data_IF_370855179857
#
_entry.id   IF_370855179857
#
_cell.length_a   1.000
_cell.length_b   1.000
_cell.length_c   1.000
_cell.angle_alpha   90.00
_cell.angle_beta   90.00
_cell.angle_gamma   90.00
#
_symmetry.space_group_name_H-M   'P 1'
#
loop_
_entity.id
_entity.type
_entity.pdbx_description
1 polymer ?
#
# COMPACT_ATOMS: atom_id res chain seq x y z
N UNK A 1 25.32 -31.90 -36.77
CA UNK A 1 26.17 -31.25 -36.86
C UNK A 1 27.03 -31.71 -38.03
N UNK A 2 27.98 -30.21 -38.56
CA UNK A 2 27.99 -30.45 -39.67
C UNK A 2 29.77 -30.26 -39.70
N UNK A 3 30.48 -31.08 -40.32
CA UNK A 3 32.21 -30.72 -40.13
C UNK A 3 32.42 -29.50 -41.51
N UNK A 4 33.04 -28.68 -40.96
CA UNK A 4 33.75 -27.48 -41.73
C UNK A 4 34.75 -28.16 -42.52
N UNK A 5 34.87 -29.02 -42.39
CA UNK A 5 36.66 -29.47 -43.50
C UNK A 5 36.06 -30.00 -44.78
N UNK A 6 34.97 -30.33 -44.86
CA UNK A 6 34.68 -31.74 -45.44
C UNK A 6 33.81 -30.54 -46.81
N UNK A 7 34.50 -30.04 -48.19
CA UNK A 7 33.95 -29.81 -48.95
C UNK A 7 33.45 -30.75 -50.24
N UNK A 8 32.08 -30.72 -50.19
CA UNK A 8 31.10 -31.26 -50.91
C UNK A 8 30.07 -30.61 -52.06
N UNK A 9 31.15 -30.72 -53.53
CA UNK A 9 30.53 -29.82 -54.23
C UNK A 9 31.39 -30.49 -55.66
N UNK A 10 30.60 -30.65 -56.63
CA UNK A 10 31.36 -31.23 -58.38
C UNK A 10 31.59 -30.08 -59.08
N UNK A 11 33.22 -30.50 -59.01
CA UNK A 11 33.92 -29.38 -60.07
C UNK A 11 33.40 -28.98 -61.66
N UNK A 12 32.28 -29.80 -62.05
CA UNK A 12 31.83 -29.46 -63.41
C UNK A 12 30.15 -28.95 -63.31
N UNK A 13 29.44 -28.21 -62.43
CA UNK A 13 28.33 -27.32 -62.02
C UNK A 13 28.86 -25.58 -62.80
N UNK A 14 28.25 -24.94 -63.84
CA UNK A 14 27.99 -24.01 -64.18
C UNK A 14 28.39 -23.09 -62.98
N UNK A 15 29.32 -22.53 -62.74
CA UNK A 15 29.37 -21.19 -61.55
C UNK A 15 28.30 -20.19 -62.17
N UNK A 16 27.51 -20.47 -61.25
CA UNK A 16 26.04 -19.53 -61.25
C UNK A 16 26.50 -18.29 -60.63
N UNK A 17 27.44 -17.11 -61.21
CA UNK A 17 27.55 -15.85 -60.47
C UNK A 17 26.04 -15.30 -60.17
N UNK A 18 25.99 -14.85 -58.96
CA UNK A 18 24.87 -14.05 -58.88
C UNK A 18 24.84 -12.99 -59.15
N UNK A 19 23.37 -13.30 -59.79
CA UNK A 19 22.81 -11.70 -61.14
C UNK A 19 22.99 -10.64 -59.86
N UNK A 20 23.43 -9.58 -60.30
CA UNK A 20 23.74 -8.59 -60.07
C UNK A 20 22.04 -7.65 -59.34
N UNK A 21 21.88 -7.83 -57.95
CA UNK A 21 21.25 -7.23 -57.35
C UNK A 21 20.82 -5.89 -56.91
N UNK A 22 20.36 -4.54 -57.63
CA UNK A 22 20.01 -3.47 -57.19
C UNK A 22 19.94 -3.29 -56.08
N UNK A 23 19.56 -4.24 -54.88
CA UNK A 23 18.80 -3.67 -53.69
C UNK A 23 20.13 -3.53 -52.38
N UNK A 24 21.33 -4.45 -53.18
CA UNK A 24 22.50 -4.11 -52.01
C UNK A 24 22.92 -2.76 -51.26
N UNK A 25 22.23 -2.42 -49.85
CA UNK A 25 21.78 -1.47 -48.63
C UNK A 25 22.45 -0.15 -49.14
N UNK A 26 23.68 -0.23 -49.77
CA UNK A 26 24.45 0.97 -49.86
C UNK A 26 25.21 1.49 -50.65
N UNK A 27 24.31 1.49 -51.79
CA UNK A 27 25.10 1.88 -52.93
C UNK A 27 24.18 3.31 -53.28
N UNK A 28 23.09 3.67 -52.74
CA UNK A 28 22.34 4.54 -52.72
C UNK A 28 23.05 5.70 -51.87
N UNK A 29 23.90 5.27 -50.79
CA UNK A 29 24.64 6.45 -49.54
C UNK A 29 25.56 6.68 -50.04
N UNK A 30 26.52 6.52 -51.26
CA UNK A 30 27.68 7.11 -51.60
C UNK A 30 27.49 7.93 -52.89
N UNK A 31 26.06 7.92 -53.15
CA UNK A 31 26.02 9.05 -54.64
C UNK A 31 25.03 9.93 -54.02
N UNK A 32 25.01 10.52 -52.50
CA UNK A 32 24.53 11.78 -51.90
C UNK A 32 25.40 12.70 -51.72
N UNK A 33 25.83 13.44 -53.32
CA UNK A 33 26.33 14.36 -53.70
C UNK A 33 25.04 15.33 -53.45
N UNK A 34 25.54 15.94 -52.55
CA UNK A 34 24.87 17.63 -52.27
C UNK A 34 24.34 18.53 -53.60
N UNK A 35 23.97 19.02 -54.73
CA UNK A 35 23.27 19.86 -55.27
C UNK A 35 22.79 19.16 -56.84
N UNK A 36 21.89 19.75 -56.72
CA UNK A 36 21.20 20.18 -57.96
C UNK A 36 20.79 18.84 -59.08
N UNK A 37 19.70 18.52 -58.73
CA UNK A 37 19.34 17.40 -60.02
C UNK A 37 19.69 17.75 -61.32
N UNK A 38 20.41 16.62 -61.85
CA UNK A 38 20.87 17.32 -63.11
C UNK A 38 19.97 16.69 -64.31
N UNK A 39 19.42 17.89 -65.00
CA UNK A 39 18.51 18.08 -65.87
C UNK A 39 18.78 17.16 -66.88
N UNK A 40 17.65 16.13 -67.52
CA UNK A 40 17.79 15.52 -68.65
C UNK A 40 18.86 16.28 -69.84
N UNK A 41 18.69 17.63 -70.27
CA UNK A 41 19.89 17.98 -70.60
C UNK A 41 21.00 17.94 -70.62
N UNK A 42 21.93 17.35 -69.40
CA UNK A 42 23.07 17.41 -68.94
C UNK A 42 23.56 15.96 -69.17
N UNK A 43 22.35 14.83 -69.13
CA UNK A 43 22.82 13.31 -69.33
C UNK A 43 22.74 13.52 -70.76
N UNK A 44 22.17 14.23 -71.44
CA UNK A 44 22.08 14.26 -73.29
C UNK A 44 23.80 14.87 -73.33
N UNK A 45 24.18 16.28 -72.92
CA UNK A 45 25.42 16.56 -73.29
C UNK A 45 26.55 15.70 -73.10
N UNK A 46 26.60 14.68 -71.81
CA UNK A 46 27.47 14.13 -71.20
C UNK A 46 27.65 12.89 -72.28
N UNK A 47 26.51 12.10 -72.39
CA UNK A 47 26.47 11.13 -74.04
C UNK A 47 26.78 11.51 -75.26
N UNK A 48 26.39 12.77 -75.78
CA UNK A 48 27.21 13.09 -76.80
C UNK A 48 28.74 13.50 -76.94
N UNK A 49 28.92 13.93 -75.67
CA UNK A 49 30.49 14.00 -75.42
C UNK A 49 31.25 12.86 -75.46
N UNK A 50 30.67 11.75 -75.03
CA UNK A 50 30.90 10.33 -74.88
C UNK A 50 31.54 9.65 -76.11
N UNK A 51 30.19 9.94 -76.79
CA UNK A 51 30.02 9.50 -78.41
C UNK A 51 31.27 10.42 -79.91
N UNK A 52 31.24 11.42 -78.85
CA UNK A 52 32.73 12.21 -79.70
C UNK A 52 33.58 11.35 -79.39
N UNK A 53 34.03 11.49 -78.01
CA UNK A 53 34.89 10.65 -77.67
C UNK A 53 35.58 9.23 -78.58
N UNK A 54 34.42 8.38 -78.61
CA UNK A 54 34.53 6.98 -79.33
C UNK A 54 34.76 7.17 -80.69
N UNK A 55 34.24 8.08 -81.00
CA UNK A 55 34.45 8.45 -82.72
C UNK A 55 35.72 8.97 -83.13
N UNK A 56 36.21 9.83 -82.62
CA UNK A 56 37.80 10.22 -82.16
C UNK A 56 38.97 9.03 -82.14
N UNK A 57 38.50 8.19 -80.82
CA UNK A 57 39.58 7.24 -80.87
C UNK A 57 39.45 6.00 -82.22
N UNK A 58 38.06 5.77 -82.80
CA UNK A 58 37.82 5.21 -84.10
C UNK A 58 39.00 5.64 -84.97
N UNK A 59 38.86 7.12 -84.99
CA UNK A 59 39.35 7.66 -86.19
C UNK A 59 40.73 7.78 -86.39
N UNK A 60 41.47 7.86 -84.77
CA UNK A 60 43.07 7.83 -84.83
C UNK A 60 43.06 5.92 -84.97
N UNK A 61 42.76 5.22 -84.40
CA UNK A 61 42.72 3.82 -84.68
C UNK A 61 43.08 3.22 -86.13
N UNK A 62 42.00 4.02 -87.13
CA UNK A 62 41.95 3.47 -88.64
C UNK A 62 43.18 4.62 -89.42
N UNK A 63 43.67 5.65 -88.64
CA UNK A 63 44.85 5.97 -89.46
C UNK A 63 46.06 5.29 -88.78
N UNK A 64 46.37 4.80 -87.54
CA UNK A 64 47.66 4.02 -87.35
C UNK A 64 47.26 2.92 -88.10
N UNK A 65 46.33 2.18 -88.86
CA UNK A 65 46.36 0.80 -88.81
C UNK A 65 46.45 1.45 -90.59
N UNK A 66 46.24 2.06 -91.32
CA UNK A 66 46.47 2.61 -92.94
C UNK A 66 48.36 2.87 -92.98
N UNK A 67 49.19 3.05 -91.73
CA UNK A 67 49.88 3.15 -91.77
C UNK A 67 51.18 1.59 -92.02
N UNK A 68 50.27 0.92 -91.43
CA UNK A 68 51.21 -0.42 -91.66
C UNK A 68 51.14 -1.43 -92.56
N UNK A 69 50.29 -1.02 -94.00
CA UNK A 69 50.65 -2.30 -94.83
C UNK A 69 51.46 -1.75 -96.10
N UNK A 70 51.91 -0.38 -95.70
CA UNK A 70 53.01 -0.19 -97.28
C UNK A 70 54.31 -0.27 -96.43
N UNK A 71 55.47 -0.49 -97.68
CA UNK A 71 56.84 0.31 -97.65
C UNK A 71 57.37 1.36 -96.88
N UNK A 72 57.94 1.44 -95.67
CA UNK A 72 58.06 2.46 -95.40
C UNK A 72 58.05 3.55 -96.28
N UNK A 73 57.92 5.20 -95.40
CA UNK A 73 57.87 6.13 -96.31
C UNK A 73 59.46 6.59 -96.35
N UNK A 74 59.95 7.28 -97.57
CA UNK A 74 61.32 7.77 -97.96
C UNK A 74 61.75 8.69 -96.87
N UNK A 75 63.37 8.03 -96.45
CA UNK A 75 64.08 9.38 -95.81
C UNK A 75 64.18 10.81 -96.50
N UNK A 76 63.55 11.81 -95.77
CA UNK A 76 63.72 12.67 -95.83
C UNK A 76 64.65 13.13 -97.25
N UNK A 77 64.42 13.49 -98.17
CA UNK A 77 65.41 14.02 -99.36
C UNK A 77 65.43 12.98 -100.41
N UNK A 78 65.53 11.92 -99.91
CA UNK A 78 65.26 11.23 -101.06
C UNK A 78 63.91 10.26 -101.71
N UNK A 79 64.20 9.67 -102.83
CA UNK A 79 62.82 9.29 -103.69
C UNK A 79 63.18 7.58 -103.57
N UNK A 80 62.03 6.60 -103.27
CA UNK A 80 61.86 5.59 -103.60
C UNK A 80 62.51 5.40 -104.98
N UNK A 81 63.28 4.12 -105.84
CA UNK A 81 63.58 4.13 -107.10
C UNK A 81 63.44 2.54 -107.28
N UNK A 82 62.59 1.95 -108.58
CA UNK A 82 62.41 0.62 -108.76
C UNK A 82 63.35 -0.07 -108.95
N UNK A 83 64.52 -0.90 -108.45
CA UNK A 83 65.20 -1.65 -109.02
C UNK A 83 64.40 -2.75 -109.57
N UNK A 84 64.98 -3.53 -110.77
CA UNK A 84 64.68 -4.57 -111.77
C UNK A 84 65.26 -6.01 -110.67
N UNK A 85 64.37 -6.43 -110.05
CA UNK A 85 64.94 -7.59 -109.09
C UNK A 85 64.60 -9.16 -109.95
N UNK A 86 64.52 -8.90 -110.77
CA UNK A 86 64.28 -10.51 -111.68
C UNK A 86 66.10 -10.95 -112.13
N UNK A 87 65.86 -12.25 -112.12
CA UNK A 87 67.14 -13.00 -111.85
C UNK A 87 67.08 -12.83 -113.95
N UNK A 88 68.38 -11.95 -113.97
CA UNK A 88 68.53 -11.69 -115.35
C UNK A 88 70.50 -13.06 -115.28
N UNK A 89 69.62 -13.85 -116.32
CA UNK A 89 71.26 -14.79 -116.31
C UNK A 89 71.87 -14.70 -117.61
N UNK A 90 73.16 -14.24 -117.88
CA UNK A 90 74.08 -14.19 -119.21
C UNK A 90 74.75 -15.60 -119.28
N UNK A 91 74.75 -16.50 -119.54
CA UNK A 91 75.74 -17.79 -119.63
C UNK A 91 76.84 -16.98 -120.97
N UNK A 92 78.30 -16.76 -120.36
CA UNK A 92 79.20 -16.64 -120.92
C UNK A 92 79.74 -17.83 -121.47
N UNK A 93 79.97 -18.40 -122.17
CA UNK A 93 80.51 -19.53 -123.43
C UNK A 93 81.61 -19.50 -123.61
N UNK A 94 82.46 -19.13 -122.79
CA UNK A 94 84.54 -19.24 -122.75
C UNK A 94 84.92 -19.07 -121.47
N UNK A 95 85.49 -20.36 -121.43
CA UNK A 95 86.32 -20.92 -119.91
C UNK A 95 87.76 -20.81 -120.88
N UNK A 96 88.60 -19.45 -119.92
CA UNK A 96 89.87 -19.74 -119.87
C UNK A 96 90.49 -20.82 -119.98
N UNK A 97 91.85 -20.77 -120.43
CA UNK A 97 92.88 -21.66 -120.55
C UNK A 97 93.62 -22.17 -119.69
N UNK A 98 93.59 -23.25 -118.31
CA UNK A 98 94.17 -23.86 -116.91
C UNK A 98 95.70 -24.22 -117.50
N UNK A 99 97.11 -24.16 -117.13
CA UNK A 99 98.29 -24.39 -116.98
C UNK A 99 98.33 -24.97 -115.82
N UNK A 100 99.48 -26.37 -115.46
CA UNK A 100 99.54 -27.07 -114.58
C UNK A 100 100.80 -27.15 -113.88
N UNK A 101 101.37 -26.55 -113.13
CA UNK A 101 103.02 -26.57 -112.45
C UNK A 101 102.94 -27.84 -111.20
N UNK A 102 104.11 -28.26 -111.60
CA UNK A 102 104.52 -29.52 -110.54
C UNK A 102 105.09 -29.01 -109.68
N UNK A 103 105.03 -28.80 -108.31
CA UNK A 103 105.90 -28.67 -107.22
C UNK A 103 106.94 -30.08 -106.51
N UNK A 104 108.17 -29.61 -106.51
CA UNK A 104 109.09 -31.04 -105.71
C UNK A 104 108.53 -30.69 -104.15
N UNK A 105 107.79 -31.94 -103.80
CA UNK A 105 107.09 -32.31 -102.12
C UNK A 105 108.15 -32.68 -101.60
N UNK A 106 108.88 -32.08 -100.41
CA UNK A 106 109.51 -32.57 -99.10
C UNK A 106 108.25 -33.41 -98.42
N UNK A 107 109.42 -34.75 -97.69
CA UNK A 107 108.31 -35.39 -96.87
C UNK A 107 108.24 -34.66 -95.46
N UNK A 108 106.69 -34.90 -95.65
CA UNK A 108 105.95 -34.16 -94.38
C UNK A 108 106.22 -34.84 -93.03
N UNK A 109 107.04 -34.40 -92.49
CA UNK A 109 106.93 -35.04 -90.55
C UNK A 109 105.77 -34.27 -90.53
N UNK A 110 104.79 -35.02 -89.31
CA UNK A 110 103.34 -34.41 -89.04
C UNK A 110 104.39 -33.18 -87.76
N UNK A 111 103.42 -32.08 -87.90
CA UNK A 111 103.94 -30.81 -87.37
C UNK A 111 102.81 -31.26 -86.04
N UNK A 112 103.51 -30.85 -85.15
CA UNK A 112 102.95 -30.88 -83.71
C UNK A 112 101.61 -29.68 -83.83
N UNK A 113 99.76 -30.04 -83.56
CA UNK A 113 99.18 -29.02 -83.72
C UNK A 113 100.05 -27.64 -83.11
N UNK A 114 99.57 -26.57 -84.14
CA UNK A 114 99.94 -25.29 -83.37
C UNK A 114 99.26 -24.83 -82.46
N UNK A 115 99.68 -24.02 -81.23
CA UNK A 115 98.77 -24.04 -80.18
C UNK A 115 97.74 -22.86 -80.74
N UNK A 116 96.58 -23.09 -80.01
CA UNK A 116 95.46 -22.29 -80.66
C UNK A 116 96.42 -20.63 -80.13
N UNK A 117 95.57 -19.72 -80.75
CA UNK A 117 95.80 -18.64 -80.76
C UNK A 117 95.08 -18.05 -79.74
N UNK A 118 95.68 -17.75 -79.17
CA UNK A 118 94.48 -16.72 -77.86
C UNK A 118 95.67 -15.00 -77.94
N UNK A 119 94.38 -14.34 -78.22
CA UNK A 119 94.99 -12.42 -78.15
C UNK A 119 95.09 -12.21 -77.00
N UNK A 120 95.75 -11.25 -77.30
CA UNK A 120 96.29 -10.92 -75.69
C UNK A 120 94.81 -9.65 -75.39
N UNK A 121 94.18 -9.59 -74.54
CA UNK A 121 93.57 -8.49 -73.86
C UNK A 121 93.80 -7.13 -73.88
N UNK A 122 93.42 -6.33 -75.14
CA UNK A 122 93.00 -5.44 -75.11
C UNK A 122 92.25 -4.37 -75.08
N UNK A 123 92.18 -3.86 -73.27
CA UNK A 123 91.33 -2.87 -72.83
C UNK A 123 91.82 -2.98 -71.46
N UNK A 124 91.18 -1.77 -70.90
CA UNK A 124 91.54 -1.82 -69.32
C UNK A 124 89.89 -2.35 -68.35
N UNK A 125 90.48 -3.48 -67.65
CA UNK A 125 89.60 -4.10 -66.95
C UNK A 125 88.77 -2.79 -66.13
N UNK A 126 87.79 -2.39 -65.91
CA UNK A 126 87.12 -1.67 -64.61
C UNK A 126 85.70 -2.38 -63.81
N UNK A 127 85.80 -2.66 -62.79
CA UNK A 127 84.94 -3.24 -61.76
C UNK A 127 84.20 -2.24 -61.23
N UNK A 128 82.63 -2.14 -61.17
CA UNK A 128 82.21 -1.28 -60.45
C UNK A 128 81.04 -2.21 -59.45
N UNK A 129 81.63 -2.49 -58.12
CA UNK A 129 81.00 -2.48 -57.32
C UNK A 129 79.92 -1.95 -56.37
N UNK A 130 79.10 -2.33 -55.96
CA UNK A 130 78.41 -1.30 -54.80
C UNK A 130 78.14 -2.53 -53.22
N UNK A 131 78.81 -1.46 -52.66
CA UNK A 131 79.11 -2.04 -51.17
C UNK A 131 77.72 -1.64 -50.31
N UNK A 132 77.77 -2.93 -49.60
CA UNK A 132 76.53 -2.60 -48.21
C UNK A 132 76.23 -1.25 -47.82
N UNK A 133 75.23 -0.61 -48.08
CA UNK A 133 75.16 0.57 -47.41
C UNK A 133 74.96 2.07 -48.40
N UNK A 134 75.80 1.48 -49.69
CA UNK A 134 75.75 3.02 -50.88
C UNK A 134 74.49 3.44 -51.34
N UNK A 135 73.69 2.86 -50.98
CA UNK A 135 72.56 3.10 -51.94
C UNK A 135 71.22 2.88 -51.28
N UNK A 136 71.71 3.20 -50.19
CA UNK A 136 70.73 3.39 -48.10
C UNK A 136 69.82 4.70 -48.07
N UNK A 137 68.77 4.91 -48.43
CA UNK A 137 68.08 6.11 -48.16
C UNK A 137 67.40 6.40 -47.17
N UNK A 138 67.96 6.84 -45.57
CA UNK A 138 67.08 6.51 -44.60
C UNK A 138 65.68 6.91 -44.66
N UNK A 139 65.57 8.30 -45.23
CA UNK A 139 64.20 8.89 -45.07
C UNK A 139 63.30 7.72 -45.92
N UNK A 140 63.41 7.09 -46.86
CA UNK A 140 62.61 6.34 -47.50
C UNK A 140 62.75 5.13 -47.06
N UNK A 141 62.88 4.55 -46.52
CA UNK A 141 63.47 3.77 -46.10
C UNK A 141 62.04 2.90 -44.72
N UNK A 142 62.56 4.24 -43.73
CA UNK A 142 61.99 4.39 -42.66
C UNK A 142 60.63 4.61 -42.59
N UNK A 143 60.06 5.25 -43.80
CA UNK A 143 58.81 5.68 -43.86
C UNK A 143 57.65 4.33 -43.22
N UNK A 144 57.85 3.38 -44.51
CA UNK A 144 57.35 1.91 -44.23
C UNK A 144 56.45 1.43 -42.47
N UNK A 145 57.75 1.54 -42.01
CA UNK A 145 57.98 1.25 -40.24
C UNK A 145 57.52 2.24 -39.56
N UNK A 146 57.56 3.40 -39.74
CA UNK A 146 56.74 4.67 -39.19
C UNK A 146 55.48 4.81 -39.65
N UNK A 147 54.99 4.21 -40.46
CA UNK A 147 53.27 4.39 -40.95
C UNK A 147 52.94 3.20 -40.67
N UNK A 148 53.76 2.16 -40.15
CA UNK A 148 52.74 0.96 -39.60
C UNK A 148 52.99 0.84 -38.04
N UNK A 149 54.08 1.30 -37.49
CA UNK A 149 54.01 1.90 -35.95
C UNK A 149 52.83 2.86 -35.46
N UNK A 150 52.63 3.90 -36.24
CA UNK A 150 51.95 4.82 -35.41
C UNK A 150 50.66 4.56 -36.32
N UNK A 151 50.20 4.00 -37.38
CA UNK A 151 49.50 3.47 -37.93
C UNK A 151 48.58 2.49 -36.56
N UNK A 152 49.00 1.67 -36.38
CA UNK A 152 48.95 0.69 -34.91
C UNK A 152 49.02 1.25 -33.85
N UNK A 153 49.59 1.77 -33.35
CA UNK A 153 49.46 2.87 -32.10
C UNK A 153 48.33 3.44 -32.11
N UNK A 154 47.97 4.18 -33.44
CA UNK A 154 46.66 4.86 -32.99
C UNK A 154 45.16 4.14 -32.95
N UNK A 155 45.24 2.87 -33.94
CA UNK A 155 44.36 2.21 -33.92
C UNK A 155 44.02 1.64 -32.66
N UNK A 156 45.23 0.80 -31.97
CA UNK A 156 45.16 0.66 -30.93
C UNK A 156 44.29 1.14 -29.62
N UNK A 157 45.09 2.48 -29.32
CA UNK A 157 44.34 3.52 -28.71
C UNK A 157 43.00 3.73 -28.92
N UNK A 158 42.26 3.92 -30.17
CA UNK A 158 41.15 4.19 -30.65
C UNK A 158 40.26 3.05 -30.07
N UNK A 159 40.67 1.87 -29.99
CA UNK A 159 40.16 0.86 -29.89
C UNK A 159 39.68 0.76 -28.31
N UNK A 160 40.74 1.09 -27.36
CA UNK A 160 41.11 0.73 -25.96
C UNK A 160 40.22 1.90 -25.63
N UNK A 161 40.04 3.10 -26.19
CA UNK A 161 39.16 4.08 -25.23
C UNK A 161 37.82 3.91 -26.19
N UNK A 162 37.31 3.28 -26.77
CA UNK A 162 35.69 2.92 -27.30
C UNK A 162 35.30 1.67 -26.21
N UNK A 163 36.35 0.80 -25.94
CA UNK A 163 36.32 -0.49 -25.03
C UNK A 163 36.25 0.29 -23.98
N UNK A 164 36.90 1.02 -23.42
CA UNK A 164 36.52 2.05 -21.99
C UNK A 164 35.29 2.94 -22.00
N UNK A 165 35.01 3.61 -23.00
CA UNK A 165 33.28 3.95 -23.00
C UNK A 165 32.00 3.09 -23.16
N UNK A 166 32.37 1.83 -24.16
CA UNK A 166 31.58 0.99 -23.41
C UNK A 166 31.07 0.49 -22.29
N UNK A 167 32.20 -0.14 -21.65
CA UNK A 167 32.34 -0.43 -20.26
C UNK A 167 32.11 0.40 -19.11
N UNK A 168 32.15 1.75 -19.88
CA UNK A 168 31.58 2.62 -18.61
C UNK A 168 29.85 3.07 -18.88
N UNK A 169 29.75 3.09 -19.96
CA UNK A 169 27.47 3.45 -20.25
C UNK A 169 27.25 1.64 -20.04
N UNK A 170 28.00 0.52 -19.62
CA UNK A 170 27.63 -0.94 -19.72
C UNK A 170 27.33 -0.82 -17.89
N UNK A 171 28.50 0.05 -17.12
CA UNK A 171 28.50 0.50 -15.80
C UNK A 171 27.15 1.27 -15.22
N UNK A 172 27.09 2.22 -15.52
CA UNK A 172 25.90 3.02 -15.59
C UNK A 172 24.36 2.31 -15.74
N UNK A 173 24.35 2.09 -16.61
CA UNK A 173 22.92 1.16 -17.20
C UNK A 173 22.92 0.39 -15.85
N UNK A 174 24.44 -0.96 -15.69
CA UNK A 174 23.71 -1.56 -14.72
C UNK A 174 23.19 -0.88 -13.13
N UNK A 175 24.11 0.28 -12.71
CA UNK A 175 23.69 0.82 -12.01
C UNK A 175 22.36 1.18 -11.27
N UNK A 176 22.01 2.09 -12.80
CA UNK A 176 20.77 2.25 -12.93
C UNK A 176 19.67 1.40 -12.77
N UNK A 177 19.93 0.23 -13.43
CA UNK A 177 18.64 -0.78 -13.14
C UNK A 177 18.93 -1.12 -11.62
N UNK A 178 20.05 -1.93 -11.50
CA UNK A 178 20.03 -2.56 -9.70
C UNK A 178 19.48 -1.34 -8.66
N UNK A 179 19.72 0.01 -9.21
CA UNK A 179 18.88 0.99 -8.05
C UNK A 179 17.46 1.16 -8.22
N UNK A 180 16.78 1.14 -9.38
CA UNK A 180 15.58 0.75 -9.94
C UNK A 180 15.10 -0.28 -9.17
N UNK A 181 15.63 -1.17 -9.43
CA UNK A 181 15.29 -2.70 -8.48
C UNK A 181 15.34 -2.47 -7.46
N UNK A 182 16.66 -2.06 -6.41
CA UNK A 182 16.45 -1.93 -4.93
C UNK A 182 14.84 -1.05 -4.48
N UNK A 183 14.80 -0.17 -5.39
CA UNK A 183 13.83 0.72 -4.98
C UNK A 183 12.14 -0.12 -4.92
N UNK A 184 12.21 -0.57 -6.35
CA UNK A 184 10.83 -1.77 -6.55
C UNK A 184 10.70 -2.51 -5.39
N UNK A 185 12.16 -3.43 -5.09
CA UNK A 185 11.85 -4.73 -4.23
C UNK A 185 11.33 -3.65 -2.55
N UNK A 186 12.15 -2.71 -2.18
CA UNK A 186 11.80 -1.91 -1.24
C UNK A 186 10.16 -1.72 -1.06
N UNK A 187 9.85 -1.29 -2.01
CA UNK A 187 8.41 -0.76 -2.14
C UNK A 187 7.29 -2.37 -2.01
N UNK A 188 7.58 -3.20 -3.04
CA UNK A 188 6.83 -4.53 -2.42
C UNK A 188 7.35 -4.99 -1.50
N UNK A 189 8.44 -5.03 -0.72
CA UNK A 189 8.04 -5.51 0.83
C UNK A 189 7.38 -4.70 1.47
N UNK A 190 7.34 -3.57 1.58
CA UNK A 190 6.35 -2.57 2.17
C UNK A 190 4.92 -2.83 2.40
N UNK A 191 4.96 -2.98 0.75
CA UNK A 191 3.41 -3.56 0.51
C UNK A 191 3.16 -4.67 1.03
N UNK A 192 3.42 -5.81 0.70
CA UNK A 192 3.45 -6.93 1.56
C UNK A 192 3.63 -7.09 2.87
N UNK A 193 4.14 -6.10 3.89
CA UNK A 193 3.68 -6.12 5.07
C UNK A 193 2.47 -5.27 5.59
N UNK A 194 2.05 -4.20 5.06
CA UNK A 194 0.81 -3.51 5.09
C UNK A 194 -0.47 -4.35 4.95
N UNK A 195 -0.35 -5.23 3.60
CA UNK A 195 -1.34 -7.02 3.50
C UNK A 195 -1.00 -7.59 4.44
N UNK A 196 -0.22 -8.20 4.87
CA UNK A 196 -0.21 -8.90 6.43
C UNK A 196 -1.14 -8.19 7.16
N UNK A 197 -0.48 -6.92 8.05
CA UNK A 197 -1.24 -6.07 8.65
C UNK A 197 -2.87 -6.29 8.58
N UNK A 198 -3.28 -5.88 7.27
CA UNK A 198 -4.81 -5.64 6.76
C UNK A 198 -5.68 -7.13 7.05
N UNK A 199 -4.69 -8.66 6.52
CA UNK A 199 -5.09 -9.62 6.58
C UNK A 199 -5.56 -10.25 8.01
N UNK A 200 -3.99 -9.93 8.99
CA UNK A 200 -4.47 -10.41 10.75
C UNK A 200 -5.43 -9.45 11.02
N UNK A 201 -5.51 -8.49 10.61
CA UNK A 201 -6.73 -7.61 11.26
C UNK A 201 -8.37 -8.21 10.66
N UNK A 202 -8.62 -8.43 9.48
CA UNK A 202 -9.42 -9.03 8.75
C UNK A 202 -9.96 -10.35 9.58
N UNK A 203 -8.71 -11.13 9.49
CA UNK A 203 -8.82 -12.56 10.51
C UNK A 203 -9.18 -12.39 11.71
N UNK A 204 -9.10 -11.19 12.42
CA UNK A 204 -9.62 -10.81 13.53
C UNK A 204 -11.01 -10.00 13.96
N UNK A 205 -11.01 -9.79 13.06
CA UNK A 205 -12.88 -9.24 12.74
C UNK A 205 -13.54 -10.12 12.20
N UNK A 206 -13.40 -11.72 11.67
CA UNK A 206 -14.12 -12.87 11.34
C UNK A 206 -14.18 -13.12 12.50
N UNK A 207 -13.31 -13.50 13.30
CA UNK A 207 -13.45 -14.22 14.91
C UNK A 207 -14.05 -13.83 15.30
N UNK A 208 -14.06 -12.29 15.89
CA UNK A 208 -14.99 -11.56 16.76
C UNK A 208 -16.62 -11.69 15.87
N UNK A 209 -16.41 -11.57 14.54
CA UNK A 209 -17.72 -11.29 14.50
C UNK A 209 -18.56 -13.06 14.44
N UNK A 210 -17.35 -14.16 14.37
CA UNK A 210 -18.47 -15.75 14.12
C UNK A 210 -18.84 -15.72 15.99
N UNK A 211 -18.10 -15.68 16.68
CA UNK A 211 -18.46 -14.95 18.42
C UNK A 211 -19.78 -14.52 18.53
N UNK A 212 -19.56 -13.13 17.67
CA UNK A 212 -20.73 -12.36 18.04
C UNK A 212 -22.08 -13.04 17.28
N UNK A 213 -22.09 -13.79 16.29
CA UNK A 213 -23.47 -14.86 15.84
C UNK A 213 -23.48 -15.56 16.55
N UNK A 214 -22.98 -16.30 17.39
CA UNK A 214 -22.79 -17.51 18.18
C UNK A 214 -23.61 -16.94 19.60
N UNK A 215 -22.85 -15.91 19.68
CA UNK A 215 -24.05 -15.24 21.34
C UNK A 215 -25.42 -14.93 21.54
N UNK A 216 -25.66 -14.15 19.80
CA UNK A 216 -26.89 -14.03 18.83
C UNK A 216 -27.76 -14.99 18.98
N UNK A 217 -27.62 -16.05 18.17
CA UNK A 217 -28.30 -17.16 18.34
C UNK A 217 -28.66 -17.52 19.74
N UNK A 218 -27.86 -17.89 20.40
CA UNK A 218 -28.08 -18.42 21.95
C UNK A 218 -29.11 -17.23 23.12
N UNK A 219 -28.79 -16.13 22.56
CA UNK A 219 -29.67 -14.89 23.10
C UNK A 219 -30.75 -14.75 22.62
N UNK A 220 -31.20 -14.81 20.73
CA UNK A 220 -32.45 -15.41 20.54
C UNK A 220 -33.13 -16.82 20.99
N UNK A 221 -32.49 -17.48 21.05
CA UNK A 221 -32.93 -18.52 21.60
C UNK A 221 -33.32 -18.83 23.38
N UNK A 222 -32.83 -18.04 24.04
CA UNK A 222 -33.36 -17.67 25.20
C UNK A 222 -34.33 -17.02 25.31
N UNK A 223 -34.63 -15.88 24.56
CA UNK A 223 -35.58 -14.73 23.94
C UNK A 223 -36.70 -15.41 23.65
N UNK A 224 -36.54 -16.18 23.16
CA UNK A 224 -37.87 -16.94 22.21
C UNK A 224 -38.05 -18.26 23.62
N UNK A 225 -37.08 -18.01 24.23
CA UNK A 225 -37.72 -19.63 25.57
C UNK A 225 -38.30 -18.52 26.79
N UNK A 226 -37.95 -17.12 26.49
CA UNK A 226 -38.59 -16.46 27.39
C UNK A 226 -40.17 -16.21 27.45
N UNK A 227 -40.21 -15.93 26.35
CA UNK A 227 -41.62 -15.53 25.64
C UNK A 227 -42.08 -16.57 25.73
N UNK A 228 -41.73 -17.66 25.22
CA UNK A 228 -42.43 -18.51 25.35
C UNK A 228 -43.01 -19.36 26.28
N UNK A 229 -42.26 -19.67 27.20
CA UNK A 229 -42.87 -19.48 28.85
C UNK A 229 -43.63 -18.20 29.42
N UNK A 230 -43.34 -17.29 29.23
CA UNK A 230 -44.55 -15.91 29.32
C UNK A 230 -46.04 -16.33 28.98
N UNK A 231 -45.69 -16.34 27.85
CA UNK A 231 -47.10 -16.95 27.33
C UNK A 231 -47.81 -17.92 27.35
N UNK A 232 -47.12 -19.08 27.43
CA UNK A 232 -47.84 -20.30 28.45
C UNK A 232 -48.28 -20.11 29.87
N UNK A 233 -47.53 -19.30 30.67
CA UNK A 233 -47.75 -18.99 32.27
C UNK A 233 -48.86 -17.82 32.10
N UNK A 234 -49.17 -17.16 31.32
CA UNK A 234 -50.47 -16.39 30.99
C UNK A 234 -51.43 -16.84 31.18
N UNK A 235 -51.58 -18.17 30.10
CA UNK A 235 -52.89 -18.91 29.79
C UNK A 235 -52.68 -19.97 30.52
N UNK A 236 -51.68 -20.78 31.51
CA UNK A 236 -52.12 -21.96 32.11
C UNK A 236 -52.12 -21.73 34.32
N UNK A 237 -51.63 -20.19 34.31
CA UNK A 237 -51.69 -19.55 35.40
C UNK A 237 -53.27 -19.44 35.86
N UNK A 238 -54.07 -18.63 34.89
CA UNK A 238 -55.67 -18.20 35.36
C UNK A 238 -56.13 -19.73 35.39
N UNK A 239 -55.55 -20.69 34.25
CA UNK A 239 -56.70 -22.06 34.63
C UNK A 239 -56.21 -23.04 35.90
N UNK A 240 -55.36 -22.75 36.05
CA UNK A 240 -54.79 -23.35 37.53
C UNK A 240 -55.68 -22.97 38.81
N UNK A 241 -55.19 -21.49 38.89
CA UNK A 241 -56.08 -20.90 39.89
C UNK A 241 -57.53 -20.64 39.99
N UNK A 242 -58.21 -21.09 38.74
CA UNK A 242 -59.59 -21.46 38.60
C UNK A 242 -59.99 -22.63 38.98
N UNK A 243 -59.19 -23.56 38.74
CA UNK A 243 -58.99 -25.26 39.21
C UNK A 243 -58.98 -25.45 41.00
N UNK A 244 -57.80 -24.60 41.33
CA UNK A 244 -57.70 -24.74 42.38
C UNK A 244 -58.86 -24.29 43.51
N UNK A 245 -59.47 -22.84 42.78
CA UNK A 245 -60.72 -22.38 43.50
C UNK A 245 -61.95 -23.17 43.08
N UNK A 246 -61.85 -24.07 42.68
CA UNK A 246 -62.68 -24.57 41.94
C UNK A 246 -63.22 -26.24 43.09
N UNK A 247 -61.54 -26.79 43.45
CA UNK A 247 -61.47 -27.27 44.15
C UNK A 247 -61.50 -27.11 45.94
N UNK A 248 -61.60 -25.94 46.11
CA UNK A 248 -61.89 -25.09 47.41
C UNK A 248 -60.84 -24.91 48.00
N UNK A 249 -59.74 -24.83 47.48
CA UNK A 249 -57.65 -24.76 48.53
C UNK A 249 -58.25 -23.51 49.06
N UNK A 250 -58.09 -22.60 48.24
CA UNK A 250 -58.00 -21.13 48.48
C UNK A 250 -59.26 -20.65 49.45
N UNK A 251 -60.23 -21.30 49.76
CA UNK A 251 -61.51 -20.54 50.80
C UNK A 251 -61.43 -21.24 51.89
N UNK A 252 -60.88 -22.58 52.11
CA UNK A 252 -60.31 -23.11 53.35
C UNK A 252 -59.51 -22.15 54.08
N UNK A 253 -58.60 -22.30 53.56
CA UNK A 253 -57.37 -21.35 54.48
C UNK A 253 -57.94 -20.11 54.84
N UNK A 254 -58.91 -19.11 54.32
CA UNK A 254 -58.95 -18.05 54.72
C UNK A 254 -59.93 -18.13 56.06
N UNK A 255 -60.68 -19.15 55.65
CA UNK A 255 -62.08 -19.65 56.86
C UNK A 255 -61.15 -20.25 58.56
N UNK A 256 -59.73 -21.19 58.33
CA UNK A 256 -59.12 -21.54 59.21
C UNK A 256 -58.48 -20.06 59.32
N UNK A 257 -57.70 -19.28 59.24
CA UNK A 257 -57.07 -18.55 59.37
C UNK A 257 -58.20 -17.34 60.61
N UNK A 258 -59.11 -17.28 60.14
CA UNK A 258 -59.96 -16.90 60.60
C UNK A 258 -60.55 -17.05 61.70
N UNK A 259 -60.85 -17.93 62.17
CA UNK A 259 -61.15 -18.89 63.17
C UNK A 259 -59.77 -19.16 64.15
N UNK A 260 -58.69 -19.28 63.59
CA UNK A 260 -57.65 -19.41 64.26
C UNK A 260 -56.60 -18.69 65.28
N UNK A 261 -56.66 -17.20 63.97
CA UNK A 261 -55.91 -16.44 64.41
C UNK A 261 -56.45 -14.94 64.83
N UNK A 262 -57.71 -14.64 64.06
CA UNK A 262 -58.46 -13.63 64.18
C UNK A 262 -59.51 -13.34 65.15
N UNK A 263 -60.22 -14.20 65.37
CA UNK A 263 -61.71 -14.50 66.44
C UNK A 263 -60.55 -14.66 67.95
N UNK A 264 -59.40 -15.19 67.63
CA UNK A 264 -58.84 -15.73 69.14
C UNK A 264 -57.95 -13.67 70.18
N UNK A 265 -57.58 -13.19 68.91
CA UNK A 265 -57.24 -11.87 68.91
C UNK A 265 -58.15 -11.21 68.96
N UNK A 266 -59.10 -11.05 68.75
CA UNK A 266 -60.60 -10.40 68.61
C UNK A 266 -61.39 -10.63 70.29
N UNK A 267 -61.18 -12.09 70.67
CA UNK A 267 -61.53 -12.43 72.13
C UNK A 267 -61.01 -11.53 72.84
N UNK A 268 -59.67 -11.44 73.19
CA UNK A 268 -58.64 -10.92 73.92
C UNK A 268 -58.43 -9.59 73.83
N UNK A 269 -58.53 -8.68 72.68
CA UNK A 269 -58.41 -7.50 72.98
C UNK A 269 -60.02 -7.16 74.03
N UNK A 270 -60.78 -7.67 73.55
CA UNK A 270 -62.27 -7.18 73.88
C UNK A 270 -62.38 -7.69 75.36
N UNK A 271 -61.93 -8.95 75.72
CA UNK A 271 -61.41 -8.93 77.56
C UNK A 271 -60.30 -7.95 77.99
N UNK A 272 -59.75 -7.54 77.33
CA UNK A 272 -58.52 -6.52 78.14
C UNK A 272 -59.02 -5.14 77.97
N UNK A 273 -59.91 -4.63 77.08
CA UNK A 273 -60.82 -3.16 77.15
C UNK A 273 -61.62 -4.11 78.33
N UNK A 274 -62.39 -4.97 78.61
CA UNK A 274 -63.38 -5.31 79.61
C UNK A 274 -62.53 -5.09 80.99
N UNK A 275 -61.41 -5.85 81.30
CA UNK A 275 -60.29 -5.90 82.31
C UNK A 275 -60.28 -4.31 82.79
N UNK A 276 -59.73 -3.29 81.62
CA UNK A 276 -59.41 -1.63 81.76
C UNK A 276 -60.69 -1.06 82.36
N UNK A 277 -61.62 -1.46 81.89
CA UNK A 277 -63.14 -1.25 82.36
C UNK A 277 -63.46 -1.19 83.99
N UNK A 278 -63.43 -2.46 84.12
CA UNK A 278 -63.48 -3.14 85.40
C UNK A 278 -62.04 -2.52 86.44
N UNK A 279 -61.23 -2.09 85.88
CA UNK A 279 -60.30 -1.84 86.87
C UNK A 279 -60.32 -0.46 86.96
N UNK A 280 -60.79 0.28 86.21
CA UNK A 280 -60.81 2.32 86.61
C UNK A 280 -62.01 1.65 87.49
N UNK A 281 -63.30 1.04 87.42
CA UNK A 281 -64.57 1.16 88.18
C UNK A 281 -64.12 0.89 89.50
N UNK A 282 -62.75 -0.40 89.62
CA UNK A 282 -62.33 -0.49 91.21
C UNK A 282 -61.50 0.63 91.18
N UNK A 283 -60.68 1.06 91.17
CA UNK A 283 -59.39 2.55 90.98
C UNK A 283 -60.89 3.86 91.92
N UNK A 284 -61.73 3.98 90.99
CA UNK A 284 -63.16 4.58 91.29
C UNK A 284 -63.84 4.35 92.35
N UNK A 285 -64.17 3.23 92.47
CA UNK A 285 -64.38 2.94 94.07
C UNK A 285 -63.72 3.47 95.07
N UNK A 286 -62.23 2.70 94.94
CA UNK A 286 -61.23 2.85 96.20
C UNK A 286 -60.89 4.23 96.21
N UNK A 287 -60.98 5.44 95.09
CA UNK A 287 -60.80 6.74 95.46
C UNK A 287 -62.76 7.34 96.09
N UNK A 288 -63.54 6.57 96.16
CA UNK A 288 -64.93 6.98 96.97
C UNK A 288 -64.32 6.41 98.49
N UNK A 289 -63.82 5.21 98.50
CA UNK A 289 -63.32 5.14 99.87
C UNK A 289 -62.44 5.82 100.45
N UNK A 290 -61.83 6.43 99.71
CA UNK A 290 -60.82 7.02 100.33
C UNK A 290 -60.99 8.69 100.47
N UNK A 291 -62.03 9.14 99.85
CA UNK A 291 -62.79 10.28 100.16
C UNK A 291 -63.76 10.19 101.27
N UNK A 292 -64.46 9.33 101.56
CA UNK A 292 -64.94 8.91 102.66
C UNK A 292 -63.97 8.34 103.95
N UNK A 293 -63.11 7.96 103.83
CA UNK A 293 -62.40 8.00 105.26
C UNK A 293 -61.47 9.07 105.28
N UNK A 294 -60.85 10.12 104.48
CA UNK A 294 -60.69 11.58 104.70
C UNK A 294 -62.01 11.92 105.31
N UNK A 295 -62.83 12.87 104.38
CA UNK A 295 -63.81 13.02 105.42
C UNK A 295 -64.25 12.65 106.73
N UNK A 296 -64.25 11.13 106.77
CA UNK A 296 -64.43 10.70 108.05
C UNK A 296 -63.48 11.09 109.70
N UNK A 297 -62.25 11.30 108.88
CA UNK A 297 -61.12 12.13 109.70
C UNK A 297 -60.67 13.59 109.60
N UNK A 298 -61.31 14.29 109.35
CA UNK A 298 -61.94 16.02 108.66
C UNK A 298 -63.17 16.04 109.85
N UNK A 299 -63.70 15.13 109.84
CA UNK A 299 -64.68 14.85 111.19
C UNK A 299 -64.46 14.75 112.64
N UNK A 300 -63.18 13.72 112.40
CA UNK A 300 -62.43 13.17 113.62
C UNK A 300 -61.65 14.69 114.49
N UNK A 301 -60.89 15.07 113.74
CA UNK A 301 -59.94 16.20 113.62
C UNK A 301 -60.84 17.59 113.72
N UNK A 302 -62.09 17.65 113.26
CA UNK A 302 -63.18 18.72 113.85
C UNK A 302 -63.80 18.63 115.26
N UNK A 303 -63.63 17.36 115.56
CA UNK A 303 -63.91 16.70 117.21
C UNK A 303 -63.29 16.82 117.92
N UNK A 304 -61.77 17.32 117.83
CA UNK A 304 -60.74 16.92 118.26
C UNK A 304 -60.60 18.89 118.55
N UNK A 305 -60.63 19.74 118.04
CA UNK A 305 -60.16 21.03 117.93
C UNK A 305 -61.56 21.59 118.58
N UNK A 306 -62.53 20.92 119.01
CA UNK A 306 -63.50 21.68 120.29
C UNK A 306 -63.09 20.48 121.69
N UNK A 307 -62.04 20.24 121.30
CA UNK A 307 -61.36 19.38 123.42
C UNK A 307 -60.35 20.26 123.97
N UNK A 308 -60.15 21.51 123.78
CA UNK A 308 -59.23 22.53 124.64
C UNK A 308 -59.13 23.60 124.73
N UNK A 309 -60.28 24.38 125.58
CA UNK A 309 -60.01 25.97 125.21
C UNK A 309 -61.66 26.48 124.59
N UNK A 310 -62.21 26.39 125.15
CA UNK A 310 -63.22 27.53 126.26
C UNK A 310 -64.22 26.99 126.68
N UNK A 311 -64.74 27.73 128.16
CA UNK A 311 -65.29 27.91 129.18
C UNK A 311 -67.12 27.43 128.06
N UNK A 312 -67.40 26.57 129.17
CA UNK A 312 -69.05 26.87 129.73
C UNK A 312 -70.13 27.16 128.79
N UNK A 313 -71.23 27.00 127.94
CA UNK A 313 -72.33 26.64 128.07
C UNK A 313 -72.92 25.65 127.41
N UNK A 314 -73.57 25.14 128.31
CA UNK A 314 -74.89 23.81 127.80
C UNK A 314 -76.05 24.75 127.29
N UNK A 315 -76.01 25.03 125.82
CA UNK A 315 -77.13 25.26 125.16
C UNK A 315 -78.41 24.83 125.91
N UNK A 316 -79.60 24.79 125.91
CA UNK A 316 -80.75 24.88 127.11
C UNK A 316 -81.70 24.11 126.11
N UNK A 317 -82.06 23.20 126.66
CA UNK A 317 -82.94 21.81 126.87
C UNK A 317 -83.90 22.44 125.79
N UNK A 318 -85.28 21.86 124.92
CA UNK A 318 -86.03 22.31 124.45
C UNK A 318 -87.56 22.61 125.49
N UNK A 319 -87.11 21.91 126.68
CA UNK A 319 -88.43 22.83 127.81
C UNK A 319 -87.67 23.81 128.25
N UNK A 320 -86.95 24.78 127.82
CA UNK A 320 -86.50 26.14 128.15
C UNK A 320 -86.58 27.09 127.04
N UNK A 321 -86.77 26.65 125.80
CA UNK A 321 -87.24 27.59 124.74
C UNK A 321 -89.09 27.39 124.81
N UNK A 322 -89.30 26.51 125.37
CA UNK A 322 -90.79 26.69 125.84
C UNK A 322 -91.62 27.62 126.25
N UNK A 323 -90.53 27.36 127.94
CA UNK A 323 -90.40 28.70 128.80
C UNK A 323 -90.68 29.88 128.33
N UNK A 324 -89.67 30.14 127.15
CA UNK A 324 -89.06 31.81 127.24
C UNK A 324 -90.22 32.21 125.88
N UNK A 325 -90.91 31.62 125.27
CA UNK A 325 -92.14 31.59 124.53
C UNK A 325 -93.48 31.50 125.07
N UNK A 326 -92.97 31.05 126.54
CA UNK A 326 -94.20 31.36 127.11
C UNK A 326 -94.46 32.56 128.24
N UNK A 327 -93.05 32.96 128.22
CA UNK A 327 -92.56 34.44 129.01
C UNK A 327 -92.92 35.46 128.00
N UNK A 328 -92.55 35.23 126.36
CA UNK A 328 -92.70 36.58 125.64
C UNK A 328 -94.40 36.42 125.42
N UNK A 329 -95.33 35.41 125.48
CA UNK A 329 -96.77 35.56 125.40
C UNK A 329 -97.46 36.37 126.95
N UNK A 330 -96.34 35.80 127.75
CA UNK A 330 -97.11 36.90 128.79
C UNK A 330 -96.48 38.31 128.86
N UNK A 331 -95.45 38.31 128.16
CA UNK A 331 -95.28 40.20 127.57
C UNK A 331 -96.08 40.23 127.17
N UNK A 332 -96.59 39.78 125.86
CA UNK A 332 -97.16 40.55 124.76
C UNK A 332 -98.48 40.62 125.05
N UNK A 333 -99.34 39.75 126.64
CA UNK A 333 -100.43 39.96 126.88
C UNK A 333 -100.18 41.23 128.13
N UNK A 334 -99.29 41.52 128.97
CA UNK A 334 -99.06 42.16 129.59
C UNK A 334 -99.03 44.17 129.20
N UNK A 335 -98.28 44.12 127.25
CA UNK A 335 -98.26 45.02 126.28
C UNK A 335 -99.79 45.02 125.92
N UNK A 336 -100.78 44.29 125.90
CA UNK A 336 -101.91 44.49 125.30
C UNK A 336 -102.69 45.01 126.50
N UNK A 337 -102.79 44.51 127.66
CA UNK A 337 -103.25 44.90 129.00
C UNK A 337 -102.54 46.07 129.17
N UNK A 338 -101.55 46.60 129.06
CA UNK A 338 -101.24 48.28 129.01
C UNK A 338 -101.50 49.30 128.20
N UNK A 339 -101.73 48.53 126.65
CA UNK A 339 -102.51 49.15 125.27
C UNK A 339 -103.97 49.12 125.56
N UNK A 340 -104.51 48.02 126.43
CA UNK A 340 -105.96 47.91 126.62
C UNK A 340 -106.10 49.23 127.87
N UNK A 341 -105.48 49.36 129.25
CA UNK A 341 -105.37 50.32 130.05
C UNK A 341 -105.35 51.93 129.16
N UNK A 342 -103.87 52.06 128.58
CA UNK A 342 -103.82 53.44 128.38
C UNK A 342 -105.05 53.73 127.29
N UNK A 343 -105.69 52.74 126.28
CA UNK A 343 -107.19 53.34 125.48
C UNK A 343 -108.18 53.20 126.07
N UNK A 344 -108.24 52.76 127.25
CA UNK A 344 -109.71 53.46 129.14
C UNK A 344 -109.35 54.69 129.42
N UNK A 345 -108.19 55.18 129.07
CA UNK A 345 -107.85 56.39 129.89
C UNK A 345 -107.99 57.98 129.26
N UNK A 346 -108.01 57.88 127.61
CA UNK A 346 -108.23 58.73 127.10
C UNK A 346 -109.54 58.64 126.07
N UNK A 347 -110.84 59.15 126.88
CA UNK A 347 -112.08 59.71 126.09
C UNK A 347 -112.05 61.03 126.54
N UNK A 348 -112.23 62.17 125.39
CA UNK A 348 -113.02 63.14 125.60
C UNK A 348 -114.52 62.78 124.61
N UNK A 349 -115.31 63.13 125.10
CA UNK A 349 -116.71 63.46 124.62
C UNK A 349 -116.62 64.53 123.76
N UNK A 350 -117.25 64.91 122.55
CA UNK A 350 -118.00 65.92 122.39
C UNK A 350 -118.74 65.72 121.45
N UNK A 351 -120.12 66.14 120.86
CA UNK A 351 -121.48 65.98 120.34
C UNK A 351 -121.49 66.46 118.47
N UNK A 352 -122.65 66.17 118.00
CA UNK A 352 -123.12 66.38 117.03
C UNK A 352 -122.54 65.76 115.57
#
# INVERSE_FOLDING_TARGET
>A
MYDKRVFRGSNFAPQHLPKWNPHFAYAKLLSRDDGDGESAAARAAEARRRALARRKAKNQHYKTSQLRLGSPPPVAGRRHENVQTETFLEELFVSPPVQYECTQTDLFFERPASPFYVPEKTGADIETQIYPGDLFDFDMEVQPILEVLVGKTVEQALIEVLEEEELAALREQQRRFLELRAVETAEALRLEEREKRLVKEKERRLVEHEEGIKIQKEMEERIAAAVLMQGYMADLLPSVIEGLESEGFMMENIKEDIDESFMPWLIKEVTLELQDMVCSRDVLSDIVREILENRAEIYKVLNKESSTDETEEEGPSVQDMILQDHLRLQEEIRTKEKLIRESNETKPEIDQ
#
